data_IF_928319455758
#
_entry.id   IF_928319455758
#
_cell.length_a   1.000
_cell.length_b   1.000
_cell.length_c   1.000
_cell.angle_alpha   90.00
_cell.angle_beta   90.00
_cell.angle_gamma   90.00
#
_symmetry.space_group_name_H-M   'P 1'
#
loop_
_entity.id
_entity.type
_entity.pdbx_description
1 polymer ?
#
# COMPACT_ATOMS: atom_id res chain seq x y z
N UNK A 1 -51.85 31.39 -27.25
CA UNK A 1 -52.07 32.93 -27.28
C UNK A 1 -50.67 33.10 -28.28
N UNK A 2 -49.56 32.05 -28.48
CA UNK A 2 -48.33 32.05 -29.38
C UNK A 2 -49.29 32.19 -31.08
N UNK A 3 -50.81 31.67 -31.35
CA UNK A 3 -50.89 31.79 -32.87
C UNK A 3 -51.39 33.14 -33.17
N UNK A 4 -51.75 34.19 -32.59
CA UNK A 4 -51.39 35.22 -32.50
C UNK A 4 -50.19 36.36 -32.22
N UNK A 5 -49.01 35.74 -32.57
CA UNK A 5 -47.59 36.04 -32.12
C UNK A 5 -47.23 35.88 -33.30
N UNK A 6 -47.40 35.08 -34.44
CA UNK A 6 -46.96 34.80 -35.83
C UNK A 6 -47.57 35.83 -36.32
N UNK A 7 -49.23 36.03 -36.81
CA UNK A 7 -49.56 37.20 -37.43
C UNK A 7 -48.83 38.54 -37.23
N UNK A 8 -48.47 39.00 -35.66
CA UNK A 8 -47.74 40.17 -35.82
C UNK A 8 -46.00 40.36 -35.54
N UNK A 9 -45.49 38.88 -36.36
CA UNK A 9 -44.01 38.91 -36.87
C UNK A 9 -43.90 39.46 -37.99
N UNK A 10 -42.95 40.43 -38.55
CA UNK A 10 -42.30 40.51 -40.03
C UNK A 10 -41.28 39.49 -40.54
N UNK A 11 -41.69 39.13 -41.48
CA UNK A 11 -41.59 38.08 -42.71
C UNK A 11 -39.54 38.10 -42.54
N UNK A 12 -39.60 39.43 -42.52
CA UNK A 12 -38.17 39.54 -42.96
C UNK A 12 -36.73 39.34 -41.71
N UNK A 13 -37.60 40.05 -40.54
CA UNK A 13 -36.10 39.70 -39.02
C UNK A 13 -37.12 38.22 -38.24
N UNK A 14 -38.43 38.07 -38.52
CA UNK A 14 -38.95 36.91 -37.51
C UNK A 14 -39.49 37.57 -36.16
N UNK A 15 -39.52 38.67 -36.45
CA UNK A 15 -39.73 39.52 -34.94
C UNK A 15 -40.63 40.41 -34.71
N UNK A 16 -41.62 40.68 -33.93
CA UNK A 16 -42.72 41.85 -33.86
C UNK A 16 -42.45 43.23 -34.82
N UNK A 17 -43.62 43.04 -35.72
CA UNK A 17 -43.37 44.72 -36.32
C UNK A 17 -42.90 45.82 -35.69
N UNK A 18 -41.29 46.60 -35.86
CA UNK A 18 -41.41 47.68 -35.35
C UNK A 18 -41.21 48.63 -36.76
N UNK A 19 -41.92 49.80 -36.22
CA UNK A 19 -42.65 51.02 -37.57
C UNK A 19 -43.15 50.63 -38.93
N UNK A 20 -43.96 49.48 -38.59
CA UNK A 20 -44.60 48.82 -39.73
C UNK A 20 -44.74 49.84 -41.10
N UNK A 21 -44.03 49.31 -42.25
CA UNK A 21 -44.75 49.92 -43.28
C UNK A 21 -45.51 49.15 -44.93
N UNK A 22 -46.38 49.60 -44.72
CA UNK A 22 -47.48 48.57 -45.46
C UNK A 22 -46.75 48.91 -47.27
N UNK A 23 -46.85 48.53 -47.76
CA UNK A 23 -46.42 48.23 -49.86
C UNK A 23 -47.68 48.38 -50.13
N UNK A 24 -47.96 49.45 -51.29
CA UNK A 24 -48.98 48.92 -52.46
C UNK A 24 -49.70 47.69 -53.04
N UNK A 25 -49.09 46.35 -52.35
CA UNK A 25 -49.12 44.87 -52.67
C UNK A 25 -49.83 44.55 -51.21
N UNK A 26 -50.16 45.67 -50.30
CA UNK A 26 -50.87 45.72 -48.54
C UNK A 26 -50.08 44.49 -47.60
N UNK A 27 -48.73 43.51 -48.12
CA UNK A 27 -47.96 43.50 -47.20
C UNK A 27 -47.27 44.14 -46.35
N UNK A 28 -46.95 43.85 -45.01
CA UNK A 28 -46.86 45.30 -44.35
C UNK A 28 -45.15 44.59 -43.50
N UNK A 29 -44.13 45.33 -43.47
CA UNK A 29 -42.90 44.54 -43.02
C UNK A 29 -41.57 45.97 -41.94
N UNK A 30 -41.44 45.76 -41.10
CA UNK A 30 -40.66 46.94 -40.26
C UNK A 30 -40.01 47.93 -41.15
N UNK A 31 -39.75 49.09 -41.34
CA UNK A 31 -39.37 50.13 -41.52
C UNK A 31 -37.78 49.72 -42.51
N UNK A 32 -37.08 49.34 -41.11
CA UNK A 32 -35.41 48.63 -41.41
C UNK A 32 -35.16 47.81 -42.23
N UNK A 33 -36.21 46.55 -42.25
CA UNK A 33 -36.37 46.14 -43.05
C UNK A 33 -36.37 46.09 -44.57
N UNK A 34 -36.71 47.30 -44.89
CA UNK A 34 -37.14 47.83 -46.13
C UNK A 34 -35.68 48.64 -46.47
N UNK A 35 -35.84 48.95 -45.86
CA UNK A 35 -34.08 49.91 -45.85
C UNK A 35 -32.93 48.96 -46.09
N UNK A 36 -32.91 47.94 -45.58
CA UNK A 36 -32.04 46.88 -46.32
C UNK A 36 -32.04 46.19 -47.73
N UNK A 37 -33.48 45.54 -47.67
CA UNK A 37 -34.08 45.51 -49.07
C UNK A 37 -34.02 46.52 -50.00
N UNK A 38 -33.53 47.71 -50.00
CA UNK A 38 -33.73 49.15 -51.11
C UNK A 38 -32.05 49.12 -51.05
N UNK A 39 -31.30 49.20 -49.90
CA UNK A 39 -30.06 48.88 -50.07
C UNK A 39 -29.52 47.95 -51.26
N UNK A 40 -29.78 46.89 -50.61
CA UNK A 40 -29.12 45.61 -51.58
C UNK A 40 -29.54 45.84 -52.84
N UNK A 41 -30.99 45.98 -53.45
CA UNK A 41 -31.37 45.97 -54.85
C UNK A 41 -30.56 47.67 -55.44
N UNK A 42 -30.40 48.83 -54.54
CA UNK A 42 -29.37 49.56 -55.27
C UNK A 42 -27.92 49.36 -55.50
N UNK A 43 -27.45 48.18 -54.87
CA UNK A 43 -26.12 47.75 -54.97
C UNK A 43 -26.09 46.61 -56.70
N UNK A 44 -27.01 46.21 -57.05
CA UNK A 44 -26.98 45.53 -58.31
C UNK A 44 -27.78 46.50 -59.59
N UNK A 45 -28.09 47.41 -59.30
CA UNK A 45 -29.08 48.29 -60.39
C UNK A 45 -28.92 49.78 -60.72
N UNK A 46 -27.53 50.17 -60.83
CA UNK A 46 -27.60 51.54 -60.86
C UNK A 46 -27.73 52.46 -61.16
N UNK A 47 -28.48 52.09 -62.46
CA UNK A 47 -29.62 53.22 -63.50
C UNK A 47 -30.60 52.98 -64.02
N UNK A 48 -31.41 52.66 -62.76
CA UNK A 48 -32.76 52.86 -62.95
C UNK A 48 -33.52 53.95 -61.97
N UNK A 49 -35.35 53.98 -61.62
CA UNK A 49 -35.59 54.27 -60.76
C UNK A 49 -35.62 53.80 -59.67
N UNK A 50 -36.06 53.79 -58.28
CA UNK A 50 -35.87 52.99 -56.78
C UNK A 50 -36.93 52.73 -56.73
N UNK A 51 -37.57 51.50 -57.39
CA UNK A 51 -38.39 50.43 -57.26
C UNK A 51 -37.73 49.01 -56.93
N UNK A 52 -38.47 48.51 -55.94
CA UNK A 52 -37.73 47.13 -55.53
C UNK A 52 -38.98 46.34 -55.55
N UNK A 53 -38.98 44.80 -55.54
CA UNK A 53 -39.43 43.90 -55.29
C UNK A 53 -40.65 43.85 -54.10
N UNK A 54 -41.69 43.48 -53.57
CA UNK A 54 -41.92 43.19 -52.27
C UNK A 54 -41.35 41.64 -51.92
N UNK A 55 -40.83 41.22 -50.48
CA UNK A 55 -40.29 39.73 -50.10
C UNK A 55 -41.42 38.52 -50.44
N UNK A 56 -42.66 38.81 -49.83
CA UNK A 56 -43.13 38.13 -50.15
C UNK A 56 -44.15 37.94 -51.45
N UNK A 57 -44.53 38.63 -51.75
CA UNK A 57 -45.29 38.01 -53.27
C UNK A 57 -44.72 38.57 -54.45
N UNK A 58 -43.68 39.10 -54.69
CA UNK A 58 -42.35 39.95 -55.66
C UNK A 58 -43.22 41.24 -56.94
N UNK A 59 -44.61 41.32 -56.47
CA UNK A 59 -45.20 42.72 -56.61
C UNK A 59 -44.34 44.03 -56.95
N UNK A 60 -43.62 44.57 -58.06
CA UNK A 60 -43.09 45.63 -58.16
C UNK A 60 -43.65 46.82 -57.51
N UNK A 61 -42.88 48.06 -56.32
CA UNK A 61 -43.16 48.68 -55.70
C UNK A 61 -42.78 50.15 -56.40
N UNK A 62 -43.04 50.95 -56.73
CA UNK A 62 -41.79 51.98 -56.93
C UNK A 62 -42.14 52.91 -55.58
N UNK A 63 -41.01 53.74 -55.26
CA UNK A 63 -40.71 54.52 -53.72
C UNK A 63 -39.76 55.23 -54.71
N UNK A 64 -39.86 56.75 -53.14
CA UNK A 64 -38.76 57.40 -53.76
C UNK A 64 -38.03 57.60 -52.15
N UNK A 65 -37.86 56.18 -51.73
CA UNK A 65 -37.34 55.71 -50.63
C UNK A 65 -38.55 55.01 -49.82
N UNK A 66 -37.80 54.57 -48.45
CA UNK A 66 -39.09 53.95 -47.53
C UNK A 66 -39.54 54.72 -46.75
N UNK A 67 -38.80 56.04 -46.74
CA UNK A 67 -39.95 56.83 -45.98
C UNK A 67 -41.03 57.83 -46.30
N UNK A 68 -41.14 57.19 -47.41
CA UNK A 68 -42.98 57.70 -48.40
C UNK A 68 -43.62 56.69 -48.38
N UNK A 69 -43.77 55.18 -47.68
CA UNK A 69 -44.03 54.56 -47.49
C UNK A 69 -45.09 54.30 -46.16
N UNK A 70 -46.18 54.66 -46.62
CA UNK A 70 -47.24 54.94 -45.54
C UNK A 70 -47.08 53.88 -44.11
N UNK A 71 -47.21 54.44 -42.97
CA UNK A 71 -47.17 53.34 -41.34
C UNK A 71 -48.51 53.14 -41.40
N UNK A 72 -48.69 51.65 -40.96
CA UNK A 72 -49.90 50.86 -40.56
C UNK A 72 -49.68 51.37 -39.12
N UNK A 73 -50.73 51.78 -38.71
CA UNK A 73 -51.04 52.59 -37.39
C UNK A 73 -52.05 51.41 -36.73
N UNK A 74 -52.68 50.71 -37.16
CA UNK A 74 -53.16 49.67 -37.15
C UNK A 74 -52.70 48.67 -36.65
N UNK A 75 -51.50 47.72 -37.22
CA UNK A 75 -51.12 47.06 -37.00
C UNK A 75 -49.64 47.56 -36.20
N UNK A 76 -49.00 48.42 -35.50
CA UNK A 76 -48.28 49.12 -34.67
C UNK A 76 -49.25 49.36 -33.16
N UNK A 77 -49.97 50.05 -33.04
CA UNK A 77 -50.97 49.41 -32.26
C UNK A 77 -51.65 48.16 -31.62
N UNK A 78 -51.47 46.98 -32.84
CA UNK A 78 -51.83 45.80 -31.51
C UNK A 78 -50.75 45.25 -31.15
N UNK A 79 -49.35 45.40 -32.03
CA UNK A 79 -48.46 45.30 -31.37
C UNK A 79 -47.93 45.57 -30.21
N UNK A 80 -48.15 47.17 -29.95
CA UNK A 80 -48.14 47.53 -28.64
C UNK A 80 -49.18 47.31 -27.53
N UNK A 81 -50.10 46.72 -27.91
CA UNK A 81 -51.45 46.23 -26.69
C UNK A 81 -50.77 44.97 -26.56
N UNK A 82 -50.63 43.81 -27.48
CA UNK A 82 -49.79 42.72 -27.61
C UNK A 82 -48.32 42.73 -26.69
N UNK A 83 -47.38 43.82 -26.54
CA UNK A 83 -46.55 43.61 -25.38
C UNK A 83 -46.82 44.17 -24.19
N UNK A 84 -47.76 45.20 -23.99
CA UNK A 84 -48.68 45.11 -22.67
C UNK A 84 -49.63 44.10 -22.01
N UNK A 85 -49.78 43.40 -22.91
CA UNK A 85 -50.39 41.74 -22.40
C UNK A 85 -49.26 41.29 -21.90
N UNK A 86 -48.52 40.92 -22.69
CA UNK A 86 -47.20 39.64 -22.94
C UNK A 86 -46.03 40.49 -21.41
N UNK A 87 -46.01 42.00 -20.90
CA UNK A 87 -45.31 42.26 -19.81
C UNK A 87 -46.06 41.98 -18.86
N UNK A 88 -47.53 41.77 -18.38
CA UNK A 88 -48.43 41.87 -17.13
C UNK A 88 -47.70 40.74 -16.33
N UNK A 89 -47.42 40.61 -15.11
CA UNK A 89 -47.07 39.65 -14.54
C UNK A 89 -48.56 38.55 -14.24
N UNK A 90 -48.04 37.48 -14.65
CA UNK A 90 -48.77 36.27 -14.33
C UNK A 90 -48.95 35.65 -13.59
N UNK A 91 -50.10 35.74 -12.86
CA UNK A 91 -50.70 35.44 -11.60
C UNK A 91 -50.40 33.83 -11.75
N UNK A 92 -50.01 33.51 -10.36
CA UNK A 92 -49.51 31.85 -10.26
C UNK A 92 -50.35 31.37 -10.24
N UNK A 93 -50.72 30.14 -10.91
CA UNK A 93 -51.64 28.80 -11.14
C UNK A 93 -51.60 27.76 -10.00
N UNK A 94 -52.27 27.36 -9.73
CA UNK A 94 -52.59 26.28 -8.67
C UNK A 94 -51.81 25.05 -9.26
N UNK A 95 -50.98 23.88 -8.89
CA UNK A 95 -50.38 22.95 -9.36
C UNK A 95 -51.61 21.88 -9.11
N UNK A 96 -52.43 21.87 -8.11
CA UNK A 96 -53.00 21.39 -8.13
C UNK A 96 -54.71 21.01 -9.06
N UNK A 97 -55.07 22.28 -9.40
CA UNK A 97 -56.33 22.95 -9.76
C UNK A 97 -55.82 23.78 -11.47
N UNK A 98 -55.47 22.61 -12.54
CA UNK A 98 -55.08 23.54 -13.61
C UNK A 98 -56.03 24.94 -14.00
N UNK A 99 -55.06 25.62 -14.72
CA UNK A 99 -55.36 27.29 -14.73
C UNK A 99 -56.75 28.26 -13.69
N UNK A 100 -56.20 27.43 -12.53
CA UNK A 100 -56.99 28.48 -11.56
C UNK A 100 -56.03 29.04 -11.14
N UNK A 101 -56.32 30.07 -10.68
CA UNK A 101 -55.32 31.52 -9.97
C UNK A 101 -54.83 31.02 -8.66
N UNK A 102 -53.50 31.26 -8.15
CA UNK A 102 -53.33 31.12 -6.16
C UNK A 102 -54.01 33.22 -5.64
N UNK A 103 -54.73 33.01 -5.38
CA UNK A 103 -55.30 34.45 -5.28
C UNK A 103 -56.30 34.75 -3.92
N UNK A 104 -55.99 33.28 -3.14
CA UNK A 104 -56.57 33.30 -1.54
C UNK A 104 -54.90 33.04 -0.77
N UNK A 105 -54.88 33.64 0.84
CA UNK A 105 -53.69 33.28 1.87
C UNK A 105 -54.48 32.35 2.71
N UNK A 106 -53.91 31.39 2.79
CA UNK A 106 -54.26 30.34 4.45
C UNK A 106 -53.33 30.64 5.33
N UNK A 107 -53.97 30.89 6.31
CA UNK A 107 -53.33 31.65 7.17
C UNK A 107 -52.88 30.33 8.05
N UNK A 108 -54.00 29.56 8.43
CA UNK A 108 -53.75 28.31 9.03
C UNK A 108 -52.43 27.23 8.73
N UNK A 109 -52.05 27.30 7.21
CA UNK A 109 -50.99 26.83 6.61
C UNK A 109 -49.71 27.66 5.87
N UNK A 110 -49.72 28.87 6.25
CA UNK A 110 -48.90 30.06 5.61
C UNK A 110 -48.59 30.05 3.91
N UNK A 111 -49.46 29.31 3.41
CA UNK A 111 -49.34 29.91 1.70
C UNK A 111 -50.51 30.26 0.71
N UNK A 112 -50.48 30.46 -0.33
CA UNK A 112 -51.32 30.77 -1.32
C UNK A 112 -51.55 30.15 -2.22
N UNK A 113 -53.21 29.47 -2.20
CA UNK A 113 -54.04 29.03 -2.65
C UNK A 113 -55.17 29.45 -3.35
N UNK A 114 -55.99 28.46 -4.34
CA UNK A 114 -56.82 28.80 -5.22
C UNK A 114 -58.19 28.97 -4.68
N UNK A 115 -59.34 29.28 -5.19
CA UNK A 115 -60.42 29.03 -5.10
C UNK A 115 -61.27 27.49 -4.50
N UNK A 116 -60.48 26.38 -5.64
CA UNK A 116 -60.85 24.95 -5.85
C UNK A 116 -60.41 24.47 -4.52
N UNK A 117 -59.00 25.20 -3.87
CA UNK A 117 -58.36 24.52 -2.87
C UNK A 117 -59.30 25.22 -1.58
N UNK A 118 -59.83 26.26 -1.40
CA UNK A 118 -60.37 26.67 -0.47
C UNK A 118 -61.86 26.08 -0.11
N UNK A 119 -62.39 25.86 -1.28
CA UNK A 119 -64.05 25.08 -1.43
C UNK A 119 -64.30 23.78 -1.11
N UNK A 120 -63.50 23.14 -1.92
CA UNK A 120 -63.21 21.54 -2.49
C UNK A 120 -62.98 21.07 -2.11
N UNK A 121 -61.27 21.56 -1.95
CA UNK A 121 -60.07 20.96 -1.26
C UNK A 121 -59.81 20.53 0.45
N UNK A 122 -58.34 20.49 0.52
CA UNK A 122 -57.72 20.25 1.33
C UNK A 122 -57.85 21.02 2.59
N UNK A 123 -58.23 22.75 2.42
CA UNK A 123 -58.29 23.55 2.97
C UNK A 123 -60.16 24.03 3.47
N UNK A 124 -60.98 23.60 3.21
CA UNK A 124 -62.19 23.90 3.91
C UNK A 124 -62.32 24.16 4.91
N UNK A 125 -61.43 24.08 6.01
CA UNK A 125 -61.79 24.44 7.77
C UNK A 125 -60.80 25.10 7.97
N UNK A 126 -60.15 25.96 7.26
CA UNK A 126 -58.78 26.61 7.53
C UNK A 126 -59.59 28.14 7.57
N UNK A 127 -58.58 28.78 8.03
CA UNK A 127 -58.51 30.45 8.07
C UNK A 127 -58.42 30.97 6.94
N UNK A 128 -58.92 32.04 6.14
CA UNK A 128 -58.24 32.72 5.42
C UNK A 128 -58.35 34.25 5.75
N UNK A 129 -57.14 34.91 5.17
CA UNK A 129 -56.96 36.48 4.88
C UNK A 129 -57.33 37.01 3.78
N UNK A 130 -57.07 38.63 3.76
CA UNK A 130 -56.66 39.33 2.64
C UNK A 130 -55.23 38.80 2.30
N UNK A 131 -55.36 39.02 0.89
CA UNK A 131 -53.91 38.64 0.75
C UNK A 131 -52.85 40.02 0.91
N UNK A 132 -53.28 40.85 0.70
CA UNK A 132 -52.70 42.30 1.54
C UNK A 132 -52.27 41.51 3.00
N UNK A 133 -53.16 41.53 3.98
CA UNK A 133 -52.57 41.54 5.30
C UNK A 133 -52.09 40.67 5.32
N UNK A 134 -52.01 39.17 4.91
CA UNK A 134 -51.12 38.24 4.67
C UNK A 134 -49.64 38.70 4.65
N UNK A 135 -49.34 39.16 3.62
CA UNK A 135 -48.26 40.26 3.05
C UNK A 135 -47.42 40.96 4.36
N UNK A 136 -48.77 41.95 4.34
CA UNK A 136 -48.26 42.90 5.68
C UNK A 136 -47.32 42.11 6.97
N UNK A 137 -48.59 41.18 7.24
CA UNK A 137 -48.05 40.01 8.56
C UNK A 137 -47.03 39.01 8.39
N UNK A 138 -46.76 38.51 7.51
CA UNK A 138 -45.48 38.00 6.78
C UNK A 138 -44.02 38.67 6.37
N UNK A 139 -44.15 39.84 6.25
CA UNK A 139 -43.20 40.80 6.01
C UNK A 139 -42.89 40.91 7.51
N UNK A 140 -43.38 40.99 8.49
CA UNK A 140 -42.93 41.60 9.67
C UNK A 140 -42.64 40.60 10.52
N UNK A 141 -43.38 38.88 10.14
CA UNK A 141 -42.79 37.94 10.50
C UNK A 141 -41.25 37.79 9.86
N UNK A 142 -40.84 37.92 8.33
CA UNK A 142 -39.11 38.03 7.82
C UNK A 142 -38.75 38.92 8.41
N UNK A 143 -38.82 39.82 9.17
CA UNK A 143 -38.23 41.30 9.62
C UNK A 143 -37.72 40.80 10.86
N UNK A 144 -38.53 40.38 11.58
CA UNK A 144 -38.03 39.78 13.03
C UNK A 144 -37.10 38.28 13.02
N UNK A 145 -37.88 37.05 11.61
CA UNK A 145 -36.65 36.32 11.58
C UNK A 145 -35.32 36.34 11.41
N UNK A 146 -35.37 37.71 10.56
CA UNK A 146 -33.86 38.48 9.83
C UNK A 146 -32.97 38.41 11.04
N UNK A 147 -33.69 39.38 11.92
CA UNK A 147 -33.13 39.82 13.31
C UNK A 147 -32.34 39.02 13.77
N UNK A 148 -33.24 37.61 14.44
CA UNK A 148 -32.98 36.39 15.19
C UNK A 148 -31.45 35.84 14.48
N UNK A 149 -31.47 35.90 13.10
CA UNK A 149 -30.85 35.43 11.97
C UNK A 149 -29.28 36.29 11.98
N UNK A 150 -29.42 37.68 11.96
CA UNK A 150 -27.92 38.64 12.25
C UNK A 150 -27.48 38.63 13.90
N UNK A 151 -28.14 38.19 14.43
CA UNK A 151 -27.58 38.26 16.13
C UNK A 151 -27.56 36.07 16.50
N UNK A 152 -27.92 35.69 15.27
CA UNK A 152 -27.23 33.93 15.45
C UNK A 152 -25.28 34.47 15.50
N UNK A 153 -24.52 33.90 16.34
CA UNK A 153 -23.51 34.15 16.42
C UNK A 153 -22.42 32.61 16.04
N UNK A 154 -22.67 32.61 15.06
CA UNK A 154 -21.73 31.98 13.92
C UNK A 154 -19.99 31.52 14.59
N UNK A 155 -19.62 32.62 15.06
CA UNK A 155 -18.27 32.59 15.92
C UNK A 155 -18.15 31.68 16.90
N UNK A 156 -19.20 31.01 17.72
CA UNK A 156 -18.83 30.02 18.74
C UNK A 156 -18.76 28.46 17.22
N UNK A 157 -19.86 28.55 16.59
CA UNK A 157 -19.95 27.08 15.70
C UNK A 157 -18.59 27.14 14.84
N UNK A 158 -17.97 28.35 14.28
CA UNK A 158 -16.35 28.41 14.04
C UNK A 158 -15.36 28.37 14.96
N UNK A 159 -15.27 28.76 16.22
CA UNK A 159 -14.98 28.57 16.96
C UNK A 159 -13.86 27.08 17.69
N UNK A 160 -15.87 26.45 17.71
CA UNK A 160 -15.55 24.92 17.82
C UNK A 160 -14.83 24.21 16.43
N UNK A 161 -15.63 24.57 15.76
CA UNK A 161 -14.55 24.05 14.11
C UNK A 161 -13.26 24.62 13.80
N UNK A 162 -12.60 25.19 14.56
CA UNK A 162 -11.52 25.19 14.29
C UNK A 162 -10.39 24.85 15.21
N UNK A 163 -10.36 24.87 16.39
CA UNK A 163 -10.61 23.86 17.69
C UNK A 163 -10.60 22.13 16.90
N UNK A 164 -11.54 21.89 16.47
CA UNK A 164 -11.44 20.24 16.24
C UNK A 164 -10.32 20.42 15.12
N UNK A 165 -10.78 21.09 14.16
CA UNK A 165 -9.43 21.05 13.21
C UNK A 165 -8.39 20.74 13.36
N UNK A 166 -7.87 21.77 14.49
CA UNK A 166 -6.97 21.99 15.00
C UNK A 166 -6.32 20.58 16.02
N UNK A 167 -7.13 20.61 16.35
CA UNK A 167 -7.06 18.85 17.49
C UNK A 167 -6.66 17.75 16.61
N UNK A 168 -7.72 17.63 15.80
CA UNK A 168 -6.94 16.27 14.59
C UNK A 168 -5.86 16.55 13.66
N UNK A 169 -5.58 17.70 13.60
CA UNK A 169 -4.16 18.08 13.03
C UNK A 169 -3.29 17.36 14.04
N UNK A 170 -2.89 17.71 15.40
CA UNK A 170 -1.76 17.46 16.56
C UNK A 170 -2.03 16.20 16.26
N UNK A 171 -3.15 15.41 16.81
CA UNK A 171 -3.63 13.87 16.99
C UNK A 171 -3.21 13.57 15.29
N UNK A 172 -3.33 13.53 14.55
CA UNK A 172 -3.04 12.89 12.89
C UNK A 172 -0.94 12.56 13.07
N UNK A 173 -0.75 14.43 13.34
CA UNK A 173 0.84 14.77 13.70
C UNK A 173 1.57 13.54 14.33
N UNK A 174 0.74 13.52 15.82
CA UNK A 174 1.55 12.61 16.96
C UNK A 174 1.51 11.37 16.09
N UNK A 175 0.42 10.78 15.77
CA UNK A 175 0.41 9.22 14.60
C UNK A 175 1.08 8.99 14.20
N UNK A 176 1.63 10.21 12.96
CA UNK A 176 2.89 9.68 12.18
C UNK A 176 3.90 9.82 12.86
N UNK A 177 4.53 11.31 13.45
CA UNK A 177 5.92 11.10 14.27
C UNK A 177 6.00 9.66 14.81
N UNK A 178 4.86 8.92 15.47
CA UNK A 178 5.33 7.80 16.50
C UNK A 178 5.52 6.74 15.38
N UNK A 179 4.66 6.49 13.79
CA UNK A 179 4.77 5.54 13.19
C UNK A 179 6.11 5.89 12.46
N UNK A 180 6.91 6.80 12.05
CA UNK A 180 8.01 7.34 12.12
C UNK A 180 9.56 6.59 13.13
N UNK A 181 8.90 6.80 14.32
CA UNK A 181 9.64 6.14 15.22
C UNK A 181 9.69 4.94 15.69
N UNK A 182 8.81 4.36 15.16
CA UNK A 182 8.40 2.69 14.83
C UNK A 182 9.56 2.63 13.50
N UNK A 183 9.40 2.86 12.32
CA UNK A 183 10.15 2.62 11.10
C UNK A 183 11.49 2.97 11.24
N UNK A 184 12.08 4.13 11.67
CA UNK A 184 13.59 3.98 12.10
C UNK A 184 13.86 3.21 13.48
N UNK A 185 13.19 2.54 13.88
CA UNK A 185 13.47 1.61 15.15
C UNK A 185 13.93 0.05 13.93
N UNK A 186 12.63 -0.45 13.51
CA UNK A 186 12.79 -1.44 12.33
C UNK A 186 13.85 -1.29 11.27
N UNK A 187 14.40 -0.09 11.00
CA UNK A 187 15.65 0.27 9.95
C UNK A 187 16.92 0.30 10.85
N UNK A 188 16.88 0.61 11.72
CA UNK A 188 18.25 0.44 12.71
C UNK A 188 18.32 -1.15 12.81
N UNK A 189 17.36 -2.24 13.32
CA UNK A 189 17.71 -3.24 13.21
C UNK A 189 17.71 -3.66 12.10
N UNK A 190 17.71 -3.79 11.01
CA UNK A 190 17.32 -3.87 9.45
C UNK A 190 19.32 -3.72 9.53
N UNK A 191 20.03 -2.71 9.60
CA UNK A 191 21.44 -2.13 9.01
C UNK A 191 21.77 -3.23 10.14
N UNK A 192 21.80 -2.69 11.68
CA UNK A 192 22.66 -4.05 12.42
C UNK A 192 22.82 -5.49 12.09
N UNK A 193 21.51 -5.92 11.91
CA UNK A 193 21.38 -7.39 11.29
C UNK A 193 22.47 -7.38 9.85
N UNK A 194 22.13 -6.31 8.90
CA UNK A 194 23.08 -6.45 7.72
C UNK A 194 24.42 -6.59 7.85
N UNK A 195 24.90 -5.49 8.95
CA UNK A 195 26.48 -5.42 9.39
C UNK A 195 26.76 -6.56 9.81
N UNK A 196 26.27 -7.18 11.04
CA UNK A 196 26.39 -8.31 11.68
C UNK A 196 26.94 -9.55 10.70
N UNK A 197 25.97 -9.70 9.54
CA UNK A 197 25.96 -10.51 8.58
C UNK A 197 27.39 -10.12 7.80
N UNK A 198 27.57 -9.03 7.54
CA UNK A 198 28.76 -8.91 6.46
C UNK A 198 29.72 -8.72 7.39
N UNK A 199 30.10 -8.61 8.80
CA UNK A 199 31.01 -9.11 9.59
C UNK A 199 31.65 -10.53 9.52
N UNK A 200 30.71 -11.25 9.69
CA UNK A 200 30.96 -13.03 9.53
C UNK A 200 31.46 -13.38 7.98
N UNK A 201 30.62 -12.87 6.74
CA UNK A 201 30.97 -13.08 5.96
C UNK A 201 32.29 -12.87 5.71
N UNK A 202 32.90 -11.70 6.25
CA UNK A 202 34.41 -10.71 6.27
C UNK A 202 35.07 -11.69 6.83
N UNK A 203 34.82 -12.39 7.57
CA UNK A 203 35.88 -13.71 8.63
C UNK A 203 35.70 -14.76 7.81
N UNK A 204 34.78 -15.12 7.02
CA UNK A 204 34.93 -16.65 6.31
C UNK A 204 35.72 -16.31 5.34
N UNK A 205 35.96 -15.32 4.38
CA UNK A 205 36.84 -14.92 3.23
C UNK A 205 38.19 -15.04 3.90
N UNK A 206 38.39 -14.03 4.88
CA UNK A 206 39.38 -13.98 5.87
C UNK A 206 40.35 -15.31 6.29
N UNK A 207 39.19 -16.30 6.40
CA UNK A 207 39.49 -17.58 6.99
C UNK A 207 40.19 -18.47 5.37
N UNK A 208 39.40 -18.25 4.45
CA UNK A 208 39.25 -18.96 3.40
C UNK A 208 41.04 -18.64 2.62
N UNK A 209 41.43 -17.11 2.77
CA UNK A 209 42.58 -16.73 2.42
C UNK A 209 43.86 -17.60 2.79
N UNK A 210 43.59 -17.23 4.52
CA UNK A 210 44.43 -18.35 5.49
C UNK A 210 44.69 -19.89 5.10
N UNK A 211 43.87 -20.08 5.04
CA UNK A 211 44.09 -21.86 4.02
C UNK A 211 44.35 -22.15 3.06
N UNK A 212 43.85 -21.13 1.90
CA UNK A 212 44.85 -20.83 0.49
C UNK A 212 46.19 -20.84 0.65
N UNK A 213 46.45 -19.94 1.35
CA UNK A 213 48.26 -19.32 1.64
C UNK A 213 48.76 -20.27 2.46
N UNK A 214 48.01 -21.19 3.01
CA UNK A 214 48.82 -22.39 3.57
C UNK A 214 49.32 -23.47 2.84
N UNK A 215 47.80 -23.60 2.15
CA UNK A 215 48.17 -24.90 0.89
C UNK A 215 49.11 -24.94 -0.05
N UNK A 216 48.63 -23.41 -0.83
CA UNK A 216 49.32 -23.16 -2.10
C UNK A 216 50.79 -23.36 -1.34
N UNK A 217 51.80 -22.87 -0.79
CA UNK A 217 52.74 -22.23 0.26
C UNK A 217 53.53 -24.04 -0.04
N UNK A 218 52.44 -24.87 0.29
CA UNK A 218 53.34 -26.27 0.20
C UNK A 218 52.82 -27.24 -1.09
N UNK A 219 51.90 -26.63 -1.78
CA UNK A 219 51.91 -27.17 -3.14
C UNK A 219 53.01 -26.43 -3.98
N UNK A 220 53.39 -25.31 -3.86
CA UNK A 220 54.90 -24.91 -4.40
C UNK A 220 55.64 -25.74 -3.67
N UNK A 221 56.24 -25.50 -2.55
CA UNK A 221 57.02 -26.20 -2.05
C UNK A 221 57.41 -27.22 -2.90
N UNK A 222 56.34 -28.13 -2.49
CA UNK A 222 56.33 -29.84 -3.26
C UNK A 222 56.61 -29.67 -5.04
N UNK A 223 56.12 -28.73 -5.58
CA UNK A 223 56.31 -28.27 -7.08
C UNK A 223 57.41 -28.57 -7.38
N UNK A 224 58.64 -27.06 -6.61
CA UNK A 224 59.92 -27.25 -6.28
C UNK A 224 60.70 -28.68 -6.02
N UNK A 225 60.60 -29.46 -5.53
CA UNK A 225 61.12 -30.70 -4.85
C UNK A 225 61.34 -31.33 -6.50
N UNK A 226 59.47 -31.54 -6.64
CA UNK A 226 59.64 -32.67 -7.94
C UNK A 226 59.77 -31.72 -9.11
N UNK A 227 60.38 -30.53 -9.62
CA UNK A 227 61.27 -29.89 -10.15
C UNK A 227 62.64 -30.52 -10.12
N UNK A 228 63.25 -30.31 -9.16
CA UNK A 228 64.64 -30.48 -9.01
C UNK A 228 64.82 -31.82 -9.09
N UNK A 229 63.84 -32.73 -8.20
CA UNK A 229 64.26 -34.03 -8.73
C UNK A 229 64.14 -34.78 -10.32
N UNK A 230 63.54 -33.80 -11.02
CA UNK A 230 63.41 -34.02 -12.52
C UNK A 230 64.50 -33.55 -13.25
N UNK A 231 65.04 -32.37 -12.70
CA UNK A 231 66.38 -32.01 -13.38
C UNK A 231 67.71 -33.03 -12.78
N UNK A 232 67.29 -33.65 -11.67
CA UNK A 232 68.83 -34.53 -10.76
C UNK A 232 68.41 -35.87 -11.92
N UNK A 233 67.36 -36.04 -12.19
CA UNK A 233 67.34 -37.53 -13.50
C UNK A 233 67.46 -37.57 -14.54
N UNK A 234 67.83 -35.91 -15.04
CA UNK A 234 68.14 -35.83 -16.40
C UNK A 234 69.70 -35.54 -16.14
N UNK A 235 70.25 -35.24 -15.39
CA UNK A 235 71.88 -35.43 -15.04
C UNK A 235 72.29 -36.64 -15.03
N UNK A 236 71.32 -37.43 -14.66
CA UNK A 236 72.03 -38.98 -14.18
C UNK A 236 72.18 -39.45 -15.19
N UNK A 237 71.12 -39.63 -16.15
CA UNK A 237 70.96 -40.14 -17.36
C UNK A 237 71.95 -39.63 -18.10
N UNK A 238 72.14 -38.34 -18.33
CA UNK A 238 73.27 -38.11 -19.13
C UNK A 238 74.88 -38.34 -18.63
N UNK A 239 74.91 -38.82 -17.82
CA UNK A 239 75.95 -38.88 -16.91
C UNK A 239 76.57 -40.18 -17.41
N UNK A 240 75.63 -41.06 -17.97
CA UNK A 240 75.85 -42.41 -18.22
C UNK A 240 76.71 -42.69 -19.74
N UNK A 241 76.87 -41.79 -19.93
CA UNK A 241 77.61 -41.62 -22.06
C UNK A 241 78.41 -40.62 -22.19
N UNK A 242 78.62 -40.26 -20.92
CA UNK A 242 80.21 -39.37 -20.48
C UNK A 242 81.35 -40.33 -20.40
N UNK A 243 82.22 -39.89 -21.59
CA UNK A 243 83.86 -40.40 -21.44
C UNK A 243 85.08 -39.42 -21.15
N UNK A 244 84.50 -38.30 -21.23
CA UNK A 244 85.37 -37.56 -20.27
C UNK A 244 85.42 -37.41 -18.79
N UNK A 245 86.13 -37.81 -18.08
CA UNK A 245 86.23 -37.40 -16.71
C UNK A 245 86.47 -36.23 -16.05
N UNK A 246 86.79 -34.96 -16.77
CA UNK A 246 86.39 -33.80 -15.94
C UNK A 246 85.08 -33.32 -16.19
N UNK A 247 84.41 -33.54 -17.04
CA UNK A 247 82.68 -32.69 -17.23
C UNK A 247 82.32 -34.50 -16.63
N UNK A 248 82.65 -35.13 -16.28
CA UNK A 248 81.97 -36.22 -15.54
C UNK A 248 81.87 -36.02 -14.24
N UNK A 249 83.12 -35.48 -13.59
CA UNK A 249 83.41 -35.30 -12.28
C UNK A 249 82.05 -33.88 -11.73
N UNK A 250 82.21 -32.88 -12.54
CA UNK A 250 81.66 -31.99 -12.58
C UNK A 250 79.90 -31.99 -12.68
N UNK A 251 79.40 -32.71 -13.24
CA UNK A 251 77.82 -33.34 -13.84
C UNK A 251 77.86 -34.04 -12.42
N UNK A 252 78.73 -34.63 -11.88
CA UNK A 252 78.33 -35.72 -10.42
C UNK A 252 78.56 -34.99 -9.55
N UNK A 253 79.12 -33.77 -9.41
CA UNK A 253 79.20 -32.45 -8.23
C UNK A 253 77.25 -31.88 -8.18
N UNK A 254 77.03 -31.32 -9.69
CA UNK A 254 75.47 -30.76 -9.96
C UNK A 254 74.36 -31.71 -9.44
N UNK A 255 74.27 -33.25 -10.03
CA UNK A 255 73.87 -34.19 -8.93
C UNK A 255 73.79 -34.90 -7.54
N UNK A 256 75.03 -34.20 -7.21
CA UNK A 256 75.05 -34.75 -5.90
C UNK A 256 74.44 -33.61 -4.84
N UNK A 257 74.39 -32.26 -5.37
CA UNK A 257 73.77 -30.72 -4.68
C UNK A 257 72.32 -31.03 -4.65
N UNK A 258 71.76 -31.60 -6.19
CA UNK A 258 70.12 -31.77 -6.20
C UNK A 258 69.78 -32.71 -5.16
N UNK A 259 70.03 -34.15 -5.42
CA UNK A 259 70.15 -35.05 -4.40
C UNK A 259 70.31 -34.67 -3.03
N UNK A 260 71.17 -33.59 -2.58
CA UNK A 260 71.24 -33.25 -1.28
C UNK A 260 69.83 -32.77 -0.71
N UNK A 261 69.58 -31.50 -2.11
CA UNK A 261 68.12 -30.43 -1.85
C UNK A 261 67.41 -31.16 -1.54
N UNK A 262 66.99 -32.06 -2.29
CA UNK A 262 65.36 -32.79 -2.43
C UNK A 262 65.97 -33.68 -0.85
N UNK A 263 66.68 -34.35 -0.34
CA UNK A 263 66.16 -35.04 0.85
C UNK A 263 66.40 -34.09 2.29
N UNK A 264 67.24 -32.99 2.08
CA UNK A 264 66.71 -31.87 2.98
C UNK A 264 65.10 -30.91 3.05
N UNK A 265 64.85 -30.89 1.77
CA UNK A 265 63.46 -30.60 1.57
C UNK A 265 62.61 -32.01 1.98
N UNK A 266 62.60 -33.71 1.91
CA UNK A 266 61.80 -34.08 1.97
C UNK A 266 62.08 -34.00 3.34
N UNK A 267 62.92 -34.32 4.21
CA UNK A 267 63.18 -34.37 5.46
C UNK A 267 62.02 -32.55 6.86
N UNK A 268 61.68 -31.88 5.92
CA UNK A 268 61.59 -30.59 6.60
C UNK A 268 59.53 -31.14 6.07
N UNK A 269 59.07 -31.99 5.74
CA UNK A 269 57.78 -32.35 5.29
C UNK A 269 56.79 -33.21 6.51
N UNK A 270 57.64 -33.38 7.57
CA UNK A 270 56.78 -34.51 9.03
C UNK A 270 55.88 -33.03 9.42
N UNK A 271 55.52 -32.03 8.98
CA UNK A 271 54.39 -31.35 9.43
C UNK A 271 52.74 -31.88 9.29
N UNK A 272 52.24 -32.02 10.31
CA UNK A 272 50.98 -32.55 10.44
C UNK A 272 49.67 -32.24 9.39
N UNK A 273 49.36 -33.14 8.87
CA UNK A 273 48.44 -32.93 7.00
C UNK A 273 46.92 -32.52 7.86
N UNK A 274 46.96 -32.73 9.36
CA UNK A 274 45.68 -32.04 9.86
C UNK A 274 45.96 -30.22 10.26
N UNK A 275 46.50 -29.72 8.65
CA UNK A 275 46.66 -27.97 8.60
C UNK A 275 45.33 -27.69 8.70
N UNK A 276 44.90 -27.15 10.17
CA UNK A 276 43.37 -26.49 9.71
C UNK A 276 42.03 -26.83 9.47
N UNK A 277 41.65 -27.88 8.74
CA UNK A 277 40.40 -27.83 8.29
C UNK A 277 39.57 -27.36 9.63
N UNK A 278 38.55 -26.34 9.11
CA UNK A 278 37.29 -25.85 10.13
C UNK A 278 36.77 -27.06 10.81
N UNK A 279 36.92 -28.23 11.79
CA UNK A 279 36.65 -29.46 11.91
C UNK A 279 35.17 -29.25 12.78
N UNK A 280 34.61 -28.29 12.71
CA UNK A 280 33.57 -28.42 13.35
C UNK A 280 32.09 -27.34 12.27
N UNK A 281 31.03 -27.91 12.28
CA UNK A 281 30.56 -27.33 11.45
C UNK A 281 29.91 -25.89 12.11
N UNK A 282 29.57 -24.26 12.03
CA UNK A 282 29.20 -23.58 12.34
C UNK A 282 28.34 -23.45 12.73
N UNK A 283 27.76 -24.01 13.89
CA UNK A 283 26.78 -23.86 14.65
C UNK A 283 25.84 -22.76 14.92
N UNK A 284 24.57 -22.30 13.92
CA UNK A 284 23.59 -21.33 13.78
C UNK A 284 22.46 -21.60 14.54
N UNK A 285 22.57 -23.04 15.37
CA UNK A 285 21.20 -23.48 16.65
C UNK A 285 21.47 -22.60 17.46
N UNK A 286 22.28 -21.67 18.23
CA UNK A 286 21.94 -20.67 18.66
C UNK A 286 21.26 -19.28 18.19
N UNK A 287 21.39 -19.41 16.86
CA UNK A 287 21.21 -17.82 16.78
C UNK A 287 19.72 -17.71 17.19
N UNK A 288 18.63 -18.59 16.77
CA UNK A 288 17.43 -18.14 16.90
C UNK A 288 16.90 -18.24 18.33
N UNK A 289 17.78 -18.71 19.32
CA UNK A 289 17.96 -18.06 21.11
C UNK A 289 18.23 -16.65 21.13
N UNK A 290 18.89 -15.85 19.97
CA UNK A 290 19.84 -14.70 20.43
C UNK A 290 18.36 -12.88 19.80
N UNK A 291 18.12 -12.63 21.09
CA UNK A 291 17.15 -11.52 21.38
C UNK A 291 17.41 -10.60 20.32
N UNK A 292 16.90 -9.60 19.81
CA UNK A 292 17.25 -8.51 18.77
C UNK A 292 18.04 -7.95 19.33
N UNK A 293 17.66 -7.28 20.33
CA UNK A 293 18.58 -6.24 21.12
C UNK A 293 20.35 -7.12 22.00
N UNK A 294 20.58 -8.35 21.52
CA UNK A 294 21.66 -8.95 22.31
C UNK A 294 22.89 -9.50 20.91
N UNK A 295 22.05 -8.88 19.64
CA UNK A 295 22.87 -9.76 18.23
C UNK A 295 24.19 -8.88 18.34
N UNK A 296 24.48 -7.46 18.71
CA UNK A 296 26.10 -7.55 19.31
C UNK A 296 26.79 -8.17 19.84
N UNK A 297 26.46 -9.03 20.60
CA UNK A 297 27.03 -10.20 21.40
C UNK A 297 26.66 -11.49 20.67
N UNK A 298 26.88 -11.67 18.95
CA UNK A 298 26.94 -12.99 18.62
C UNK A 298 28.27 -13.19 18.62
N UNK A 299 29.07 -13.81 18.90
CA UNK A 299 30.70 -14.58 19.00
C UNK A 299 31.16 -14.32 17.26
N UNK A 300 32.09 -13.98 16.86
CA UNK A 300 32.76 -14.41 15.63
C UNK A 300 33.36 -15.45 15.18
N UNK A 301 33.47 -16.24 14.24
CA UNK A 301 34.08 -17.05 13.92
C UNK A 301 35.42 -17.49 14.48
N UNK A 302 36.17 -16.37 14.94
CA UNK A 302 37.71 -16.08 15.09
C UNK A 302 37.84 -16.13 16.83
N UNK A 303 36.67 -15.66 17.39
CA UNK A 303 36.86 -16.04 18.93
C UNK A 303 36.79 -17.57 19.20
N UNK A 304 35.80 -18.58 18.48
CA UNK A 304 35.80 -19.70 18.85
C UNK A 304 37.33 -20.25 18.47
N UNK A 305 38.32 -20.07 17.81
CA UNK A 305 39.69 -20.63 17.08
C UNK A 305 40.19 -20.10 18.80
N UNK A 306 40.48 -18.95 19.10
CA UNK A 306 41.28 -18.54 19.99
C UNK A 306 41.30 -18.68 21.60
N UNK A 307 39.87 -19.85 21.92
CA UNK A 307 39.85 -19.77 22.98
C UNK A 307 40.14 -21.12 23.41
N UNK A 308 41.55 -21.75 23.60
CA UNK A 308 41.89 -23.05 24.30
C UNK A 308 43.84 -22.19 24.42
N UNK A 309 44.10 -21.69 25.76
CA UNK A 309 44.49 -22.27 26.96
C UNK A 309 44.84 -21.58 28.31
N UNK A 310 45.63 -22.22 29.44
CA UNK A 310 45.96 -21.82 30.29
C UNK A 310 44.62 -20.84 31.53
N UNK A 311 43.83 -22.26 32.22
CA UNK A 311 44.46 -22.51 33.57
C UNK A 311 44.53 -21.25 34.71
N UNK A 312 42.62 -21.02 35.33
CA UNK A 312 43.35 -21.45 37.30
C UNK A 312 43.71 -19.45 37.69
N UNK A 313 42.97 -19.17 38.63
CA UNK A 313 42.82 -19.35 39.72
C UNK A 313 41.59 -19.15 40.77
N UNK A 314 41.40 -19.38 42.02
CA UNK A 314 40.87 -19.01 43.13
C UNK A 314 39.65 -18.09 43.19
N UNK A 315 38.69 -18.20 44.17
CA UNK A 315 37.71 -17.87 44.71
C UNK A 315 38.42 -16.70 46.23
N UNK A 316 37.27 -16.46 46.54
CA UNK A 316 35.96 -16.28 47.26
C UNK A 316 35.29 -14.85 47.24
N UNK A 317 34.09 -14.53 47.51
CA UNK A 317 32.98 -15.08 48.46
C UNK A 317 31.89 -14.43 47.84
N UNK A 318 30.63 -14.44 48.39
CA UNK A 318 30.15 -15.15 49.68
C UNK A 318 28.79 -16.08 49.08
N UNK A 319 27.68 -16.21 49.39
CA UNK A 319 26.19 -16.53 49.10
C UNK A 319 24.55 -16.07 49.47
N UNK A 320 23.89 -15.94 48.64
CA UNK A 320 22.08 -16.77 49.42
C UNK A 320 21.88 -18.25 49.17
N UNK A 321 21.71 -19.18 49.20
CA UNK A 321 21.12 -20.47 49.26
C UNK A 321 19.81 -20.41 48.05
N UNK A 322 19.94 -21.75 47.37
CA UNK A 322 18.76 -22.68 47.30
C UNK A 322 19.24 -24.06 46.52
N UNK A 323 19.62 -23.48 45.27
CA UNK A 323 19.92 -24.73 44.21
C UNK A 323 20.79 -25.82 44.43
N UNK A 324 21.72 -26.00 45.36
CA UNK A 324 23.06 -26.57 45.61
C UNK A 324 22.50 -27.93 45.96
N UNK A 325 21.51 -28.22 47.24
CA UNK A 325 20.93 -29.68 47.75
C UNK A 325 20.59 -30.15 46.85
N UNK A 326 19.86 -30.34 45.61
CA UNK A 326 19.26 -31.03 44.79
C UNK A 326 20.35 -31.63 43.85
N UNK A 327 21.13 -31.29 43.35
CA UNK A 327 22.39 -31.22 42.73
C UNK A 327 23.20 -32.53 43.02
N UNK A 328 23.58 -32.14 44.40
CA UNK A 328 24.46 -33.03 45.25
C UNK A 328 23.87 -34.49 45.54
N UNK A 329 22.84 -34.76 45.92
CA UNK A 329 21.87 -35.39 46.16
C UNK A 329 22.11 -36.46 44.83
N UNK A 330 21.63 -35.76 43.39
CA UNK A 330 21.48 -36.47 42.25
C UNK A 330 22.93 -37.43 42.00
N UNK A 331 23.75 -36.19 42.10
CA UNK A 331 25.79 -37.00 41.77
C UNK A 331 25.72 -38.23 42.57
N UNK A 332 25.33 -37.91 44.46
CA UNK A 332 25.84 -39.24 44.74
C UNK A 332 24.71 -40.39 44.50
N UNK A 333 23.72 -40.64 44.05
CA UNK A 333 22.81 -41.79 43.92
C UNK A 333 23.36 -42.01 42.57
N UNK A 334 23.99 -41.16 41.70
CA UNK A 334 24.59 -41.80 40.45
C UNK A 334 25.76 -42.06 40.04
N UNK A 335 26.87 -41.27 40.96
CA UNK A 335 27.78 -42.34 41.48
C UNK A 335 27.75 -43.88 41.93
N UNK A 336 27.05 -43.76 43.06
CA UNK A 336 26.17 -45.27 43.96
C UNK A 336 25.95 -46.21 42.97
N UNK A 337 25.48 -46.17 41.78
CA UNK A 337 24.61 -47.00 40.94
C UNK A 337 25.67 -46.82 39.92
N UNK A 338 26.92 -46.31 39.44
CA UNK A 338 28.19 -46.51 38.75
C UNK A 338 28.98 -47.53 39.50
N UNK A 339 29.10 -47.12 40.68
CA UNK A 339 30.58 -48.57 41.77
C UNK A 339 29.74 -49.54 41.85
N UNK A 340 28.09 -50.08 42.48
CA UNK A 340 27.61 -50.91 42.02
C UNK A 340 28.22 -51.77 41.27
N UNK A 341 28.10 -51.40 39.95
CA UNK A 341 27.79 -51.97 38.16
C UNK A 341 29.30 -52.81 37.84
N UNK A 342 30.53 -51.41 38.52
CA UNK A 342 32.02 -52.05 37.85
C UNK A 342 32.39 -53.22 38.53
N UNK A 343 31.75 -53.95 39.49
CA UNK A 343 32.78 -54.73 40.15
C UNK A 343 32.28 -56.17 39.66
N UNK A 344 31.56 -56.34 38.51
CA UNK A 344 30.53 -57.14 37.82
C UNK A 344 30.60 -56.79 36.48
N UNK A 345 31.79 -56.97 35.74
CA UNK A 345 32.04 -57.73 34.05
C UNK A 345 33.41 -57.70 33.84
N UNK A 346 34.47 -58.31 34.67
CA UNK A 346 35.70 -57.73 34.19
C UNK A 346 36.05 -59.35 32.96
N UNK A 347 35.29 -59.17 32.48
CA UNK A 347 35.37 -60.70 30.65
C UNK A 347 34.60 -60.27 29.65
N UNK A 348 35.09 -60.01 28.86
CA UNK A 348 34.42 -59.45 27.13
C UNK A 348 35.55 -60.48 26.69
N UNK A 349 34.62 -61.10 26.12
CA UNK A 349 35.61 -62.24 24.70
C UNK A 349 34.09 -63.02 23.74
N UNK A 350 33.71 -62.35 22.70
CA UNK A 350 33.63 -63.07 21.42
C UNK A 350 33.36 -64.15 21.36
N UNK A 351 32.18 -64.46 20.43
CA UNK A 351 32.22 -65.43 19.02
C UNK A 351 30.34 -65.32 18.62
N UNK A 352 30.89 -64.64 17.47
CA UNK A 352 29.11 -64.57 16.71
C UNK A 352 27.89 -65.77 16.49
N UNK A 353 28.31 -67.02 16.70
CA UNK A 353 26.81 -67.96 16.12
C UNK A 353 25.98 -68.85 16.80
N UNK A 354 25.33 -67.63 17.99
CA UNK A 354 24.30 -67.83 18.61
C UNK A 354 23.29 -66.91 18.64
N UNK A 355 23.67 -65.75 17.75
CA UNK A 355 22.52 -65.07 16.93
C UNK A 355 21.22 -65.56 16.81
N UNK A 356 21.65 -66.78 16.23
CA UNK A 356 19.98 -67.28 15.82
C UNK A 356 18.84 -67.58 16.44
N UNK A 357 19.34 -68.06 17.99
CA UNK A 357 18.08 -68.47 18.65
C UNK A 357 17.36 -67.47 19.70
N UNK A 358 18.07 -66.48 19.74
CA UNK A 358 17.27 -64.85 20.73
C UNK A 358 16.25 -64.40 20.20
N UNK A 359 16.20 -64.04 18.39
CA UNK A 359 15.14 -63.54 17.73
C UNK A 359 14.24 -63.50 17.98
N UNK A 360 13.42 -64.86 18.16
CA UNK A 360 11.78 -65.46 18.74
C UNK A 360 11.00 -64.80 20.03
N UNK A 361 12.37 -64.43 20.81
CA UNK A 361 11.83 -63.83 22.24
C UNK A 361 11.36 -62.97 22.32
N UNK A 362 12.26 -61.63 20.99
CA UNK A 362 11.87 -59.78 21.53
C UNK A 362 11.11 -59.69 20.81
N UNK A 363 10.55 -60.20 19.34
CA UNK A 363 9.33 -59.83 19.02
C UNK A 363 7.94 -59.82 19.79
N UNK A 364 7.63 -60.01 20.49
CA UNK A 364 6.53 -59.97 21.82
C UNK A 364 6.70 -58.80 22.65
N UNK A 365 7.66 -59.10 23.33
CA UNK A 365 7.78 -57.54 24.12
C UNK A 365 8.36 -56.39 23.21
N UNK A 366 9.02 -56.19 22.33
CA UNK A 366 9.03 -55.27 21.53
C UNK A 366 7.28 -55.20 20.75
N UNK A 367 6.15 -55.93 20.16
CA UNK A 367 5.00 -55.39 20.11
C UNK A 367 4.25 -54.97 21.19
N UNK A 368 4.11 -55.26 22.88
CA UNK A 368 4.06 -55.16 23.69
C UNK A 368 3.93 -53.66 24.04
N UNK A 369 5.55 -53.32 24.14
CA UNK A 369 6.07 -51.74 24.15
C UNK A 369 5.17 -50.72 23.20
N UNK A 370 5.38 -51.18 21.50
CA UNK A 370 4.72 -50.55 20.65
C UNK A 370 3.06 -50.23 20.92
N UNK A 371 2.53 -51.26 21.68
CA UNK A 371 0.93 -50.66 21.66
C UNK A 371 0.59 -49.63 22.97
N UNK A 372 1.93 -50.28 24.21
CA UNK A 372 1.98 -49.01 25.42
C UNK A 372 2.07 -47.73 24.89
N UNK A 373 3.39 -47.57 23.75
CA UNK A 373 3.40 -46.31 23.30
C UNK A 373 2.28 -45.46 22.83
N UNK A 374 1.93 -46.76 21.76
CA UNK A 374 0.67 -45.76 20.93
C UNK A 374 -0.39 -45.46 21.37
N UNK A 375 -1.40 -46.22 22.59
CA UNK A 375 -2.47 -46.07 23.53
C UNK A 375 -2.07 -44.57 24.05
N UNK A 376 -0.83 -44.51 24.94
CA UNK A 376 -0.60 -42.71 25.65
C UNK A 376 -0.52 -41.94 24.50
N UNK A 377 0.07 -42.32 23.23
CA UNK A 377 0.18 -41.28 22.15
C UNK A 377 -1.22 -40.87 22.02
N UNK A 378 -2.08 -41.81 21.77
CA UNK A 378 -3.40 -41.25 21.49
C UNK A 378 -4.28 -40.33 22.34
N UNK A 379 -3.78 -40.46 23.55
CA UNK A 379 -4.51 -40.09 24.49
C UNK A 379 -4.19 -38.46 24.55
N UNK A 380 -2.61 -38.40 24.20
CA UNK A 380 -2.01 -36.91 24.09
C UNK A 380 -3.01 -36.05 23.27
N UNK A 381 -2.91 -36.96 21.66
CA UNK A 381 -3.61 -36.38 20.48
C UNK A 381 -5.35 -36.17 20.74
N UNK A 382 -5.79 -36.83 21.50
CA UNK A 382 -7.04 -36.64 21.93
C UNK A 382 -7.23 -35.36 22.84
N UNK A 383 -6.03 -35.51 23.92
CA UNK A 383 -6.07 -33.98 25.01
C UNK A 383 -5.99 -33.08 23.79
N UNK A 384 -4.73 -33.02 22.98
CA UNK A 384 -4.95 -31.85 22.29
C UNK A 384 -5.35 -31.21 21.17
N UNK A 385 -6.48 -32.47 20.90
CA UNK A 385 -8.17 -32.09 20.06
C UNK A 385 -8.81 -31.90 20.74
N UNK A 386 -9.25 -31.90 21.91
CA UNK A 386 -10.01 -31.19 22.89
C UNK A 386 -9.70 -30.02 22.98
N UNK A 387 -8.47 -29.44 23.85
CA UNK A 387 -7.50 -28.46 23.80
C UNK A 387 -8.03 -27.31 22.39
N UNK A 388 -7.58 -27.87 21.22
CA UNK A 388 -7.38 -27.06 20.04
C UNK A 388 -9.12 -26.79 19.93
N UNK A 389 -10.18 -27.79 19.88
CA UNK A 389 -12.07 -27.36 19.84
C UNK A 389 -12.33 -26.78 20.88
N UNK A 390 -11.55 -26.16 22.02
CA UNK A 390 -12.03 -25.09 22.66
C UNK A 390 -11.38 -23.88 22.61
N UNK A 391 -10.36 -23.66 22.38
CA UNK A 391 -9.85 -22.53 21.29
C UNK A 391 -10.47 -22.16 20.19
N UNK A 392 -10.28 -23.04 19.57
CA UNK A 392 -11.31 -22.44 18.25
C UNK A 392 -12.88 -22.52 18.69
N UNK A 393 -13.58 -22.68 19.81
CA UNK A 393 -14.98 -22.55 20.36
C UNK A 393 -14.82 -20.98 20.72
N UNK A 394 -13.79 -20.74 21.77
CA UNK A 394 -13.56 -19.36 22.06
C UNK A 394 -12.92 -18.15 21.49
N UNK A 395 -12.64 -18.11 20.26
CA UNK A 395 -12.03 -17.73 19.20
C UNK A 395 -13.68 -17.41 18.11
N UNK A 396 -14.20 -17.97 18.18
CA UNK A 396 -15.62 -18.06 17.03
C UNK A 396 -16.60 -17.47 18.14
N UNK A 397 -16.63 -17.30 19.59
CA UNK A 397 -17.54 -16.39 20.47
C UNK A 397 -17.21 -15.45 20.57
N UNK A 398 -15.34 -15.00 20.75
CA UNK A 398 -14.86 -13.52 20.74
C UNK A 398 -15.55 -12.84 19.18
N UNK A 399 -15.04 -13.43 18.35
CA UNK A 399 -15.60 -13.15 17.14
C UNK A 399 -17.25 -12.59 17.12
N UNK A 400 -17.82 -13.41 17.25
CA UNK A 400 -19.27 -12.96 17.40
C UNK A 400 -19.47 -11.55 17.94
N UNK A 401 -19.15 -11.77 19.73
CA UNK A 401 -19.06 -10.79 20.42
C UNK A 401 -18.78 -8.98 19.41
N UNK A 402 -17.46 -9.55 18.59
CA UNK A 402 -17.06 -8.46 17.95
C UNK A 402 -17.87 -7.97 16.83
N UNK A 403 -18.69 -8.90 16.12
CA UNK A 403 -19.52 -8.97 14.92
C UNK A 403 -20.93 -8.20 15.72
N UNK A 404 -21.18 -8.33 16.84
CA UNK A 404 -22.10 -7.76 17.61
C UNK A 404 -22.50 -6.19 17.95
N UNK A 405 -21.03 -6.05 18.22
CA UNK A 405 -20.27 -4.39 18.60
C UNK A 405 -20.32 -3.56 17.70
N UNK A 406 -19.83 -4.58 16.23
CA UNK A 406 -19.82 -3.57 14.99
C UNK A 406 -21.21 -3.54 14.50
N UNK A 407 -22.37 -3.34 14.91
CA UNK A 407 -23.59 -3.09 13.83
C UNK A 407 -23.87 -1.48 13.96
N UNK A 408 -24.64 -1.03 12.19
CA UNK A 408 -24.92 0.06 12.39
C UNK A 408 -26.30 -0.44 12.27
#
# INVERSE_FOLDING_TARGET
MEMLEEDLTCPICCSLFDDPRVLPCSHNFCKKCLEGVLEENSRTMQWRPSSFKCPTCRKETPTMGVNGLQVNYLLKGIVEKYNKIKVSPKMPVCKVHSRQPLNIFCSTDLKLICGSCATHGEHQKHLFTSVDDAYNQEKSSMETLFQGFEEWNCKEVHSHLDVLDTNKRKALHLLAKESDRVKGYFEKLQHLLEQKKNEIFSDFETMKLAVMQTYDTEINRLHTVINEQRKANSIFEGLKDISDPLIFLKQMEEFREKVKFIKEASLSSELDANVCLPGNEFDTGMWDSVKLGDVDKLSLPQDIVTKKDHSQCTRPRRFNPISVGAFLIFCLITLFFTFYFTDNLSAFSIDVQLVSLYLSSYTERATNLAILYWEKFSEEIIFIREKSQYYVTLFLEKMAQLGCSYKL
#
